data_IF_380267507244
#
_entry.id   IF_380267507244
#
_cell.length_a   1.000
_cell.length_b   1.000
_cell.length_c   1.000
_cell.angle_alpha   90.00
_cell.angle_beta   90.00
_cell.angle_gamma   90.00
#
_symmetry.space_group_name_H-M   'P 1'
#
loop_
_entity.id
_entity.type
_entity.pdbx_description
1 polymer ?
#
# COMPACT_ATOMS: atom_id res chain seq x y z
N UNK A 1 -20.31 -1.85 10.07
CA UNK A 1 -19.18 -2.46 10.32
C UNK A 1 -18.28 -3.25 8.96
N UNK A 2 -17.57 -2.62 8.77
CA UNK A 2 -16.89 -3.21 7.32
C UNK A 2 -16.92 -4.68 7.05
N UNK A 3 -17.56 -5.06 5.57
CA UNK A 3 -18.01 -6.26 5.41
C UNK A 3 -16.73 -6.95 4.86
N UNK A 4 -15.70 -5.98 4.23
CA UNK A 4 -14.61 -6.71 3.62
C UNK A 4 -13.38 -6.95 4.71
N UNK A 5 -13.48 -6.55 6.02
CA UNK A 5 -12.74 -5.96 6.65
C UNK A 5 -11.23 -7.30 6.83
N UNK A 6 -11.54 -8.59 6.12
CA UNK A 6 -10.48 -9.72 6.33
C UNK A 6 -9.71 -9.02 5.12
N UNK A 7 -10.51 -8.50 3.88
CA UNK A 7 -9.84 -7.63 2.78
C UNK A 7 -8.83 -6.73 3.32
N UNK A 8 -9.59 -5.87 3.83
CA UNK A 8 -8.64 -4.33 4.00
C UNK A 8 -7.67 -4.65 4.74
N UNK A 9 -7.68 -5.68 6.20
CA UNK A 9 -6.63 -6.30 6.67
C UNK A 9 -5.06 -6.61 6.44
N UNK A 10 -5.51 -7.39 5.06
CA UNK A 10 -4.65 -8.03 3.83
C UNK A 10 -3.64 -6.78 3.00
N UNK A 11 -4.47 -6.21 2.44
CA UNK A 11 -4.37 -5.33 2.08
C UNK A 11 -3.11 -4.09 2.62
N UNK A 12 -3.65 -3.85 3.64
CA UNK A 12 -2.48 -3.11 4.71
C UNK A 12 -1.24 -3.60 5.25
N UNK A 13 -1.79 -4.99 5.57
CA UNK A 13 -0.41 -5.65 6.10
C UNK A 13 0.54 -5.46 4.38
N UNK A 14 0.19 -5.79 3.69
CA UNK A 14 0.79 -5.92 2.04
C UNK A 14 1.39 -4.90 2.07
N UNK A 15 0.81 -3.26 2.10
CA UNK A 15 0.76 -2.40 2.22
C UNK A 15 2.53 -1.72 3.10
N UNK A 16 2.11 -2.11 4.48
CA UNK A 16 2.94 -1.70 5.19
C UNK A 16 4.47 -2.66 4.78
N UNK A 17 4.33 -4.52 4.19
CA UNK A 17 5.42 -4.93 4.02
C UNK A 17 6.04 -4.35 2.80
N UNK A 18 5.03 -4.30 1.65
CA UNK A 18 6.29 -3.12 0.72
C UNK A 18 7.05 -1.69 1.21
N UNK A 19 6.51 -1.30 1.60
CA UNK A 19 7.09 0.11 3.04
C UNK A 19 8.24 -0.25 3.29
N UNK A 20 8.40 -1.48 4.09
CA UNK A 20 9.45 -1.90 4.66
C UNK A 20 10.91 -2.02 3.67
N UNK A 21 10.35 -2.87 2.86
CA UNK A 21 11.08 -3.52 1.62
C UNK A 21 11.77 -2.02 0.88
N UNK A 22 11.02 -0.96 0.88
CA UNK A 22 11.55 -0.47 -0.11
C UNK A 22 12.50 1.03 0.55
N UNK A 23 12.11 0.88 2.12
CA UNK A 23 12.90 1.31 3.05
C UNK A 23 13.99 0.76 3.24
N UNK A 24 14.22 -0.38 3.16
CA UNK A 24 15.44 -1.46 3.43
C UNK A 24 16.52 -1.33 2.26
N UNK A 25 15.52 -1.59 1.17
CA UNK A 25 16.51 -1.04 -0.57
C UNK A 25 17.00 0.41 -0.29
N UNK A 26 16.41 1.76 0.30
CA UNK A 26 17.05 2.66 0.60
C UNK A 26 18.05 2.66 0.93
N UNK A 27 18.12 2.07 2.45
CA UNK A 27 19.22 2.03 3.35
C UNK A 27 20.11 1.70 3.08
N UNK A 28 20.17 0.50 2.28
CA UNK A 28 21.01 -0.63 1.72
C UNK A 28 21.93 0.56 0.10
N UNK A 29 21.12 1.20 -0.12
CA UNK A 29 21.96 1.66 -1.58
C UNK A 29 22.31 3.19 -1.04
N UNK A 30 22.12 3.74 0.08
CA UNK A 30 22.43 4.81 0.66
C UNK A 30 23.51 4.64 1.20
N UNK A 31 23.79 2.89 2.35
CA UNK A 31 24.94 2.97 2.73
C UNK A 31 26.25 2.51 1.95
N UNK A 32 25.67 1.48 0.69
CA UNK A 32 26.94 1.35 0.01
C UNK A 32 27.33 2.33 -0.95
N UNK A 33 26.67 3.55 -1.61
CA UNK A 33 27.22 4.72 -1.67
C UNK A 33 28.20 5.02 -0.84
N UNK A 34 27.68 5.39 0.15
CA UNK A 34 28.64 6.45 1.46
C UNK A 34 29.65 5.59 1.75
N UNK A 35 29.49 4.18 2.03
CA UNK A 35 30.28 3.15 2.39
C UNK A 35 31.89 2.79 1.41
N UNK A 36 31.17 2.50 0.38
CA UNK A 36 32.06 1.77 -0.54
C UNK A 36 32.11 2.22 -1.40
N UNK A 37 31.59 3.46 -2.26
CA UNK A 37 31.24 4.36 -3.04
C UNK A 37 30.81 2.97 -4.54
N UNK A 38 30.12 2.20 -3.93
CA UNK A 38 29.09 1.04 -4.84
C UNK A 38 27.48 1.63 -5.32
N UNK A 39 27.41 2.42 -6.29
CA UNK A 39 26.27 2.41 -6.69
C UNK A 39 25.27 1.40 -7.20
N UNK A 40 24.65 0.99 -6.29
CA UNK A 40 23.72 0.10 -6.29
C UNK A 40 22.47 0.42 -7.09
N UNK A 41 22.09 -0.25 -8.31
CA UNK A 41 21.04 0.19 -9.08
C UNK A 41 19.86 -1.23 -8.95
N UNK A 42 18.70 -0.13 -8.31
CA UNK A 42 17.57 -0.95 -8.09
C UNK A 42 16.61 -1.21 -9.39
N UNK A 43 16.48 -2.58 -10.12
CA UNK A 43 15.63 -2.50 -11.42
C UNK A 43 14.35 -1.81 -11.52
N UNK A 44 14.35 -2.07 -12.68
CA UNK A 44 12.69 -0.64 -13.11
C UNK A 44 11.49 -1.77 -12.62
N UNK A 45 11.50 -2.84 -12.33
CA UNK A 45 10.39 -3.66 -12.26
C UNK A 45 10.41 -3.14 -10.18
N UNK A 46 11.30 -3.55 -9.94
CA UNK A 46 11.52 -2.77 -8.56
C UNK A 46 10.79 -1.51 -7.99
N UNK A 47 11.22 -0.69 -8.76
CA UNK A 47 10.49 0.46 -8.36
C UNK A 47 9.10 0.51 -9.13
N UNK A 48 8.80 -0.06 -9.79
CA UNK A 48 6.82 -0.22 -10.09
C UNK A 48 6.17 -0.99 -8.93
N UNK A 49 7.13 -1.93 -8.53
CA UNK A 49 6.18 -3.10 -7.54
C UNK A 49 6.46 -1.89 -5.61
N UNK A 50 7.49 -1.33 -5.71
CA UNK A 50 7.45 -0.51 -4.72
C UNK A 50 7.03 1.24 -4.47
N UNK A 51 6.54 1.38 -5.92
CA UNK A 51 5.83 2.39 -6.08
C UNK A 51 4.81 2.64 -6.13
N UNK A 52 4.26 1.46 -7.24
CA UNK A 52 2.97 2.39 -7.98
C UNK A 52 1.93 1.29 -7.18
N UNK A 53 2.62 -0.40 -6.58
CA UNK A 53 1.50 -0.91 -6.31
C UNK A 53 1.38 -0.74 -4.85
N UNK A 54 1.78 0.08 -4.12
CA UNK A 54 1.58 0.37 -2.55
C UNK A 54 0.50 1.39 -2.84
N UNK A 55 0.16 2.37 -3.94
CA UNK A 55 -0.75 3.50 -4.52
C UNK A 55 -1.66 2.36 -4.83
N UNK A 56 -1.96 1.56 -5.59
CA UNK A 56 -3.35 1.20 -6.24
C UNK A 56 -3.57 0.11 -4.85
N UNK A 57 -2.78 -0.28 -3.85
CA UNK A 57 -3.63 -0.70 -2.82
C UNK A 57 -4.13 0.49 -2.06
N UNK A 58 -3.66 1.60 -1.83
CA UNK A 58 -4.35 2.58 -0.94
C UNK A 58 -5.80 3.28 -2.20
N UNK A 59 -5.88 2.98 -3.44
CA UNK A 59 -7.15 3.56 -4.38
C UNK A 59 -7.86 2.29 -3.95
N UNK A 60 -7.74 1.07 -3.72
CA UNK A 60 -8.24 0.29 -3.69
C UNK A 60 -9.15 -0.06 -2.52
N UNK A 61 -8.28 0.01 -1.31
CA UNK A 61 -8.71 0.30 0.28
C UNK A 61 -9.60 1.48 0.08
N UNK A 62 -9.24 2.57 -0.02
CA UNK A 62 -10.16 3.54 0.15
C UNK A 62 -11.57 3.68 -0.92
N UNK A 63 -11.77 3.39 -2.29
CA UNK A 63 -12.83 2.56 -2.97
C UNK A 63 -13.83 1.37 -1.90
N UNK A 64 -12.90 0.70 -1.53
CA UNK A 64 -13.81 -0.26 -0.31
C UNK A 64 -14.14 0.36 0.82
N UNK A 65 -13.53 1.25 1.03
CA UNK A 65 -14.10 2.17 2.57
C UNK A 65 -14.98 2.91 2.08
N UNK A 66 -15.10 3.37 1.17
CA UNK A 66 -16.38 4.75 0.30
C UNK A 66 -17.47 4.13 0.20
N UNK A 67 -17.37 2.52 -0.34
CA UNK A 67 -18.92 2.15 -0.96
C UNK A 67 -19.19 1.09 0.25
N UNK A 68 -18.56 0.65 1.31
CA UNK A 68 -19.43 0.54 2.62
C UNK A 68 -19.79 1.24 3.33
N UNK A 69 -19.50 2.56 3.36
CA UNK A 69 -19.65 3.54 3.86
C UNK A 69 -20.92 4.18 2.86
N UNK A 70 -21.17 4.50 1.87
CA UNK A 70 -22.30 4.78 0.92
C UNK A 70 -23.46 3.83 1.15
N UNK A 71 -23.36 2.69 1.10
CA UNK A 71 -23.92 1.71 1.19
C UNK A 71 -24.57 1.91 2.61
N UNK A 72 -23.96 1.74 3.84
CA UNK A 72 -24.49 2.01 5.09
C UNK A 72 -25.58 3.21 5.29
N UNK A 73 -25.02 4.18 4.45
CA UNK A 73 -25.96 5.73 4.89
C UNK A 73 -27.14 5.25 3.78
N UNK A 74 -27.28 4.38 2.77
CA UNK A 74 -27.88 3.89 1.91
C UNK A 74 -29.82 3.66 2.47
N UNK A 75 -28.96 2.40 3.48
CA UNK A 75 -29.88 1.43 4.02
C UNK A 75 -30.26 2.25 5.28
N UNK A 76 -29.67 3.38 6.00
CA UNK A 76 -30.41 3.65 7.24
C UNK A 76 -31.53 4.97 6.49
N UNK A 77 -31.17 5.38 5.49
CA UNK A 77 -32.77 6.42 4.56
C UNK A 77 -33.67 5.83 4.11
N UNK A 78 -33.57 4.63 3.92
CA UNK A 78 -34.62 3.68 2.70
C UNK A 78 -35.05 3.08 4.30
N UNK A 79 -35.15 2.96 5.38
CA UNK A 79 -35.54 2.54 6.65
C UNK A 79 -36.29 3.61 7.65
N UNK A 80 -36.54 4.95 6.94
CA UNK A 80 -37.26 5.96 7.44
C UNK A 80 -38.98 5.96 6.91
#
# INVERSE_FOLDING_TARGET
MFTNKKLIRFGLSLFVFLGIINFTISYFQTYLETAADIKWVVPEIWKTILLDVPQGILVLLGAIALYDFTKEASQKDASI
#
